data_IF_324765081921
#
_entry.id   IF_324765081921
#
_cell.length_a   1.000
_cell.length_b   1.000
_cell.length_c   1.000
_cell.angle_alpha   90.00
_cell.angle_beta   90.00
_cell.angle_gamma   90.00
#
_symmetry.space_group_name_H-M   'P 1'
#
loop_
_entity.id
_entity.type
_entity.pdbx_description
1 polymer ?
#
# COMPACT_ATOMS: atom_id res chain seq x y z
N UNK A 1 -57.68 42.43 42.43
CA UNK A 1 -57.19 41.62 42.43
C UNK A 1 -56.35 41.28 41.19
N UNK A 2 -55.43 41.17 41.54
CA UNK A 2 -53.85 41.21 40.64
C UNK A 2 -53.27 39.62 40.65
N UNK A 3 -52.98 39.16 39.26
CA UNK A 3 -52.85 38.11 38.81
C UNK A 3 -51.11 38.50 38.61
N UNK A 4 -50.96 37.45 39.07
CA UNK A 4 -48.96 37.07 39.47
C UNK A 4 -48.56 35.74 38.02
N UNK A 5 -48.54 36.57 37.04
CA UNK A 5 -47.85 35.39 35.94
C UNK A 5 -46.26 35.17 36.54
N UNK A 6 -46.15 33.64 36.75
CA UNK A 6 -44.53 33.31 36.86
C UNK A 6 -44.17 32.95 35.49
N UNK A 7 -43.19 33.46 35.23
CA UNK A 7 -42.19 33.20 33.81
C UNK A 7 -41.57 32.05 34.46
N UNK A 8 -41.36 30.65 33.98
CA UNK A 8 -40.39 29.63 34.37
C UNK A 8 -39.61 29.21 33.49
N UNK A 9 -38.60 29.98 33.24
CA UNK A 9 -37.17 30.22 31.77
C UNK A 9 -36.69 28.92 32.47
N UNK A 10 -36.92 27.43 31.55
CA UNK A 10 -36.59 26.44 31.70
C UNK A 10 -34.88 26.74 30.81
N UNK A 11 -33.62 26.90 31.53
CA UNK A 11 -32.11 26.93 31.07
C UNK A 11 -32.12 25.41 30.68
N UNK A 12 -32.79 25.64 28.92
CA UNK A 12 -31.98 24.23 27.86
C UNK A 12 -30.49 24.33 28.27
N UNK A 13 -30.19 23.75 29.39
CA UNK A 13 -28.55 23.76 29.39
C UNK A 13 -27.99 22.60 28.10
N UNK A 14 -28.03 23.25 26.56
CA UNK A 14 -27.53 22.50 25.41
C UNK A 14 -26.03 21.89 25.28
N UNK A 15 -25.73 20.44 25.60
CA UNK A 15 -24.91 19.53 25.49
C UNK A 15 -24.45 19.60 24.76
N UNK A 16 -23.43 20.88 23.83
CA UNK A 16 -22.95 21.08 22.83
C UNK A 16 -22.31 19.70 22.72
N UNK A 17 -22.41 18.45 22.07
CA UNK A 17 -21.86 17.37 21.71
C UNK A 17 -21.00 17.84 20.51
N UNK A 18 -19.78 17.67 21.42
CA UNK A 18 -18.38 17.88 20.69
C UNK A 18 -18.32 17.03 19.84
N UNK A 19 -18.07 17.07 17.85
CA UNK A 19 -18.13 15.97 17.20
C UNK A 19 -16.74 15.49 17.61
N UNK A 20 -16.96 13.62 18.20
CA UNK A 20 -16.09 13.12 18.68
C UNK A 20 -14.89 13.19 17.39
N UNK A 21 -14.02 13.76 17.09
CA UNK A 21 -13.05 14.02 16.29
C UNK A 21 -12.26 12.86 16.07
N UNK A 22 -12.20 11.86 15.59
CA UNK A 22 -11.51 10.75 15.21
C UNK A 22 -9.86 10.90 15.50
N UNK A 23 -9.42 10.46 16.26
CA UNK A 23 -7.86 11.02 16.59
C UNK A 23 -7.19 10.63 15.05
N UNK A 24 -6.70 11.49 14.93
CA UNK A 24 -5.78 11.27 13.38
C UNK A 24 -4.72 10.67 13.92
N UNK A 25 -4.66 9.57 12.58
CA UNK A 25 -3.26 8.36 13.02
C UNK A 25 -3.43 7.28 12.46
N UNK A 26 -2.35 6.87 11.80
CA UNK A 26 -2.60 5.39 10.98
C UNK A 26 -0.75 4.78 12.37
N UNK A 27 -1.86 3.81 13.45
CA UNK A 27 -0.86 3.26 14.15
C UNK A 27 -0.58 1.40 13.95
N UNK A 28 0.96 1.83 14.29
CA UNK A 28 1.48 0.06 14.29
C UNK A 28 1.19 -0.02 15.59
N UNK A 29 0.42 -1.79 15.46
CA UNK A 29 -0.17 -2.21 16.49
C UNK A 29 0.82 -2.05 17.87
N UNK A 30 2.29 -2.17 17.99
CA UNK A 30 2.62 -1.93 19.49
C UNK A 30 2.25 -0.45 19.87
N UNK A 31 2.17 0.16 19.08
CA UNK A 31 1.86 2.11 19.64
C UNK A 31 0.26 1.72 20.32
N UNK A 32 -0.42 0.53 20.06
CA UNK A 32 -1.75 1.04 20.56
C UNK A 32 -2.20 0.95 22.15
N UNK A 33 -1.13 -0.07 22.72
CA UNK A 33 -1.17 0.37 24.38
C UNK A 33 -0.54 1.74 24.88
N UNK A 34 0.31 2.65 24.26
CA UNK A 34 0.99 4.10 24.78
C UNK A 34 -0.70 5.05 24.19
N UNK A 35 -1.87 4.61 23.86
CA UNK A 35 -2.93 5.67 23.42
C UNK A 35 -3.92 5.27 23.34
N UNK A 36 -4.30 3.55 24.81
CA UNK A 36 -5.02 3.31 25.40
C UNK A 36 -6.18 4.05 25.77
N UNK A 37 -5.97 5.08 26.53
CA UNK A 37 -6.80 6.42 27.13
C UNK A 37 -7.62 6.68 26.15
N UNK A 38 -6.88 7.59 24.75
CA UNK A 38 -7.85 7.87 23.69
C UNK A 38 -8.46 7.16 23.35
N UNK A 39 -8.32 5.37 22.85
CA UNK A 39 -8.76 4.26 22.45
C UNK A 39 -10.36 4.10 23.05
N UNK A 40 -10.20 3.95 24.40
CA UNK A 40 -11.00 4.00 25.47
C UNK A 40 -12.11 5.09 25.34
N UNK A 41 -11.46 6.19 25.07
CA UNK A 41 -12.31 7.16 25.13
C UNK A 41 -13.07 7.20 23.85
N UNK A 42 -12.74 6.62 22.29
CA UNK A 42 -13.65 6.43 21.48
C UNK A 42 -14.67 5.26 21.29
N UNK A 43 -14.70 4.28 22.57
CA UNK A 43 -15.88 3.10 22.82
C UNK A 43 -15.24 1.91 22.34
N UNK A 44 -13.50 1.77 22.47
CA UNK A 44 -12.78 0.50 22.56
C UNK A 44 -13.34 -0.27 23.59
N UNK A 45 -13.65 -1.49 23.83
CA UNK A 45 -14.21 -2.45 24.88
C UNK A 45 -12.68 -3.23 25.00
N UNK A 46 -11.73 -3.76 23.71
CA UNK A 46 -10.68 -4.69 24.03
C UNK A 46 -9.69 -3.98 24.33
N UNK A 47 -9.09 -5.03 25.32
CA UNK A 47 -7.63 -4.49 25.51
C UNK A 47 -6.52 -4.05 24.84
N UNK A 48 -6.43 -2.73 24.37
CA UNK A 48 -5.54 -2.25 23.45
C UNK A 48 -3.75 -3.42 23.53
N UNK A 49 -3.24 -4.25 24.04
CA UNK A 49 -2.35 -4.78 24.72
C UNK A 49 -2.73 -6.27 23.59
N UNK A 50 -3.81 -6.59 23.36
CA UNK A 50 -4.70 -7.66 22.70
C UNK A 50 -3.95 -7.34 21.14
N UNK A 51 -4.79 -6.23 21.14
CA UNK A 51 -4.11 -5.83 19.53
C UNK A 51 -3.09 -5.59 19.21
N UNK A 52 -1.94 -5.08 19.62
CA UNK A 52 -0.62 -5.15 19.58
C UNK A 52 0.14 -6.61 19.49
N UNK A 53 -0.53 -7.28 19.50
CA UNK A 53 0.13 -9.08 19.59
C UNK A 53 -0.40 -9.47 18.03
N UNK A 54 0.60 -9.42 16.74
CA UNK A 54 -0.12 -9.87 15.56
C UNK A 54 -0.15 -11.00 15.44
N UNK A 55 -0.04 -11.83 16.04
CA UNK A 55 0.11 -13.23 16.22
C UNK A 55 -1.09 -14.14 17.29
N UNK A 56 -1.34 -13.34 18.16
CA UNK A 56 -2.66 -13.27 18.75
C UNK A 56 -3.99 -13.31 18.06
N UNK A 57 -5.37 -13.24 19.00
CA UNK A 57 -6.66 -13.15 18.27
C UNK A 57 -7.12 -11.46 18.75
N UNK A 58 -7.39 -10.78 18.31
CA UNK A 58 -7.86 -11.13 16.93
C UNK A 58 -7.43 -10.42 15.48
N UNK A 59 -5.84 -10.22 16.18
CA UNK A 59 -4.92 -9.79 15.45
C UNK A 59 -3.84 -11.09 13.98
N UNK A 60 -4.09 -11.59 14.90
CA UNK A 60 -3.21 -12.76 14.10
C UNK A 60 -4.79 -13.63 12.77
N UNK A 61 -5.69 -13.16 12.79
CA UNK A 61 -6.55 -13.33 11.80
C UNK A 61 -6.40 -12.57 10.31
N UNK A 62 -5.48 -11.66 10.79
CA UNK A 62 -5.34 -10.39 9.67
C UNK A 62 -4.74 -10.91 9.00
N UNK A 63 -4.51 -11.28 7.15
CA UNK A 63 -3.37 -11.53 6.93
C UNK A 63 -2.86 -10.89 5.12
N UNK A 64 -2.30 -10.95 4.98
CA UNK A 64 -1.83 -10.20 3.28
C UNK A 64 -2.10 -10.58 2.36
N UNK A 65 -2.18 -10.60 1.44
CA UNK A 65 -2.39 -10.80 -0.30
C UNK A 65 -1.01 -10.66 -1.31
N UNK A 66 -0.49 -9.82 -0.40
CA UNK A 66 1.31 -9.36 -0.87
C UNK A 66 0.99 -7.69 -1.54
N UNK A 67 -0.03 -7.18 -1.83
CA UNK A 67 -0.67 -6.01 -1.80
C UNK A 67 -2.38 -5.71 -1.60
N UNK A 68 -2.88 -6.11 -0.74
CA UNK A 68 -3.95 -6.00 -0.20
C UNK A 68 -4.07 -6.92 0.95
N UNK A 69 -4.81 -5.90 1.66
CA UNK A 69 -5.38 -6.72 2.84
C UNK A 69 -6.46 -7.71 3.05
N UNK A 70 -6.55 -8.77 3.93
CA UNK A 70 -7.51 -9.70 3.72
C UNK A 70 -7.92 -10.46 5.41
N UNK A 71 -8.60 -11.17 5.67
CA UNK A 71 -8.70 -11.83 7.19
C UNK A 71 -9.16 -13.37 6.98
N UNK A 72 -8.83 -13.81 7.73
CA UNK A 72 -9.71 -15.32 7.76
C UNK A 72 -11.19 -14.94 8.64
N UNK A 73 -11.83 -15.78 7.96
CA UNK A 73 -13.19 -15.31 8.84
C UNK A 73 -14.00 -16.86 8.89
N UNK A 74 -13.07 -18.09 8.82
CA UNK A 74 -13.47 -19.35 9.29
C UNK A 74 -12.50 -20.31 9.39
N UNK A 75 -12.75 -21.03 10.06
CA UNK A 75 -11.50 -22.30 10.96
C UNK A 75 -11.16 -23.30 9.67
N UNK A 76 -11.95 -22.96 8.43
CA UNK A 76 -11.10 -23.55 7.37
C UNK A 76 -10.53 -23.27 6.23
N UNK A 77 -10.26 -21.67 6.51
CA UNK A 77 -9.22 -21.18 5.53
C UNK A 77 -9.87 -20.26 4.67
N UNK A 78 -11.40 -19.93 4.79
CA UNK A 78 -11.89 -18.93 4.16
C UNK A 78 -11.73 -17.63 4.64
N UNK A 79 -11.05 -16.48 3.44
CA UNK A 79 -10.35 -15.41 3.39
C UNK A 79 -11.68 -14.69 3.02
N UNK A 80 -11.84 -13.13 3.50
CA UNK A 80 -12.47 -12.12 3.69
C UNK A 80 -11.23 -10.93 3.02
N UNK A 81 -11.53 -10.31 1.34
CA UNK A 81 -10.94 -9.42 0.93
C UNK A 81 -11.75 -8.59 0.05
N UNK A 82 -11.07 -7.61 -0.37
CA UNK A 82 -11.66 -6.75 -1.30
C UNK A 82 -12.05 -6.67 -2.63
N UNK A 83 -13.02 -6.99 -3.61
CA UNK A 83 -13.58 -7.21 -4.80
C UNK A 83 -12.60 -6.89 -5.69
N UNK A 84 -11.97 -5.79 -5.40
CA UNK A 84 -10.86 -5.09 -6.63
C UNK A 84 -9.32 -6.03 -6.81
N UNK A 85 -9.11 -6.64 -5.08
CA UNK A 85 -7.68 -7.33 -4.89
C UNK A 85 -7.96 -8.79 -5.53
N UNK A 86 -9.72 -9.42 -5.97
CA UNK A 86 -9.54 -10.41 -6.36
C UNK A 86 -10.05 -10.46 -8.09
N UNK A 87 -10.21 -9.20 -8.37
CA UNK A 87 -10.34 -8.73 -9.76
C UNK A 87 -9.81 -9.74 -10.84
N UNK A 88 -8.61 -9.33 -10.73
CA UNK A 88 -7.40 -10.18 -11.22
C UNK A 88 -8.20 -11.90 -11.00
N UNK A 89 -8.11 -12.62 -10.40
CA UNK A 89 -8.13 -13.69 -10.46
C UNK A 89 -9.83 -14.45 -11.04
N UNK A 90 -10.75 -13.58 -10.90
CA UNK A 90 -12.38 -13.33 -11.14
C UNK A 90 -11.58 -13.38 -12.77
N UNK A 91 -10.99 -12.38 -13.41
CA UNK A 91 -10.52 -12.08 -15.17
C UNK A 91 -9.60 -13.41 -15.58
N UNK A 92 -8.59 -13.93 -14.18
CA UNK A 92 -8.36 -15.04 -15.41
C UNK A 92 -9.30 -16.39 -15.45
N UNK A 93 -10.31 -16.27 -14.64
CA UNK A 93 -10.82 -17.66 -14.85
C UNK A 93 -12.26 -17.83 -15.17
N UNK A 94 -12.18 -16.28 -16.26
CA UNK A 94 -13.63 -15.79 -16.91
C UNK A 94 -13.10 -16.12 -18.60
N UNK A 95 -14.30 -16.51 -19.48
CA UNK A 95 -14.28 -16.87 -20.52
C UNK A 95 -15.42 -16.31 -21.36
N UNK A 96 -15.64 -16.47 -22.72
CA UNK A 96 -17.08 -15.65 -23.38
C UNK A 96 -18.02 -16.48 -22.91
N UNK A 97 -18.09 -17.91 -22.59
CA UNK A 97 -19.09 -18.76 -22.12
C UNK A 97 -19.72 -18.56 -20.38
N UNK A 98 -18.39 -18.20 -19.42
CA UNK A 98 -18.84 -18.29 -18.69
C UNK A 98 -18.09 -16.78 -18.35
N UNK A 99 -18.43 -15.55 -18.52
CA UNK A 99 -18.21 -14.31 -17.59
C UNK A 99 -18.56 -13.79 -16.60
N UNK A 100 -17.29 -14.15 -15.18
CA UNK A 100 -17.57 -14.06 -13.87
C UNK A 100 -17.61 -12.66 -13.88
N UNK A 101 -16.88 -11.95 -14.54
CA UNK A 101 -16.30 -10.18 -14.38
C UNK A 101 -18.20 -9.48 -14.45
N UNK A 102 -19.00 -10.28 -15.24
CA UNK A 102 -20.33 -9.25 -15.45
C UNK A 102 -21.29 -10.31 -14.62
N UNK A 103 -21.10 -11.94 -15.02
CA UNK A 103 -22.14 -12.57 -13.43
C UNK A 103 -21.80 -12.66 -12.12
N UNK A 104 -20.96 -12.63 -11.74
CA UNK A 104 -19.94 -12.93 -10.55
C UNK A 104 -20.05 -14.32 -10.07
N UNK A 105 -19.43 -15.00 -9.42
CA UNK A 105 -19.05 -16.46 -8.79
C UNK A 105 -19.39 -16.80 -7.71
N UNK A 106 -19.90 -18.03 -8.03
CA UNK A 106 -19.76 -18.60 -6.44
C UNK A 106 -19.90 -20.19 -6.21
N UNK A 107 -18.80 -20.88 -5.78
CA UNK A 107 -18.44 -21.81 -5.41
C UNK A 107 -19.83 -22.64 -4.42
N UNK A 108 -20.18 -23.52 -5.18
CA UNK A 108 -21.37 -24.21 -3.67
C UNK A 108 -20.93 -25.06 -3.10
N UNK A 109 -19.56 -25.79 -3.36
CA UNK A 109 -18.82 -26.92 -2.78
C UNK A 109 -17.38 -26.52 -3.20
N UNK A 110 -16.14 -27.04 -2.09
CA UNK A 110 -14.70 -27.03 -2.42
C UNK A 110 -14.00 -27.68 -3.57
N UNK A 111 -15.23 -28.32 -4.24
CA UNK A 111 -14.65 -28.74 -5.57
C UNK A 111 -15.17 -27.77 -6.57
N UNK A 112 -15.42 -26.68 -6.66
CA UNK A 112 -16.30 -26.05 -7.74
C UNK A 112 -15.47 -24.66 -7.48
N UNK A 113 -14.54 -24.77 -6.29
CA UNK A 113 -13.21 -23.70 -6.19
C UNK A 113 -12.36 -23.35 -6.90
N UNK A 114 -12.34 -22.49 -7.56
CA UNK A 114 -11.55 -22.19 -9.06
C UNK A 114 -10.12 -21.33 -8.33
N UNK A 115 -8.70 -22.33 -9.26
CA UNK A 115 -7.45 -21.56 -8.50
C UNK A 115 -7.15 -20.04 -8.81
N UNK A 116 -7.06 -19.54 -8.15
CA UNK A 116 -6.96 -18.09 -8.15
C UNK A 116 -5.30 -17.84 -9.49
N UNK A 117 -5.53 -16.39 -9.58
CA UNK A 117 -4.45 -15.76 -10.77
C UNK A 117 -3.18 -16.54 -10.49
N UNK A 118 -2.40 -16.87 -11.32
CA UNK A 118 -0.92 -17.24 -11.20
C UNK A 118 0.10 -15.94 -10.32
N UNK A 119 0.63 -16.75 -9.46
CA UNK A 119 1.32 -15.70 -8.18
C UNK A 119 0.49 -15.27 -6.95
N UNK A 120 -1.19 -15.59 -6.83
CA UNK A 120 -1.54 -15.00 -5.67
C UNK A 120 -1.12 -15.92 -4.36
N UNK A 121 -1.09 -15.59 -3.29
CA UNK A 121 -0.64 -16.12 -2.16
C UNK A 121 -1.13 -14.92 -0.96
N UNK A 122 -1.28 -16.74 0.48
CA UNK A 122 -1.93 -15.66 1.03
C UNK A 122 -0.41 -15.64 1.83
N UNK A 123 -0.44 -14.62 3.09
CA UNK A 123 0.78 -14.27 4.26
C UNK A 123 0.10 -14.23 5.21
N UNK A 124 0.55 -15.68 6.39
CA UNK A 124 -0.01 -15.05 7.76
C UNK A 124 1.36 -14.86 8.43
N UNK A 125 1.29 -14.06 9.41
CA UNK A 125 2.16 -13.65 10.28
C UNK A 125 2.09 -14.80 11.14
N UNK A 126 3.51 -15.39 11.34
CA UNK A 126 3.84 -16.56 12.52
C UNK A 126 4.29 -16.06 13.64
N UNK A 127 5.54 -14.83 13.15
CA UNK A 127 6.43 -14.47 13.99
C UNK A 127 6.89 -13.21 14.04
N UNK A 128 7.35 -12.64 15.10
CA UNK A 128 7.59 -11.05 14.84
C UNK A 128 9.03 -10.90 16.02
N UNK A 129 9.98 -10.36 15.46
CA UNK A 129 11.35 -10.28 16.18
C UNK A 129 11.73 -9.00 16.08
N UNK A 130 12.44 -8.08 17.23
CA UNK A 130 12.86 -7.35 16.78
C UNK A 130 14.61 -7.08 16.34
N UNK A 131 15.31 -7.06 15.47
CA UNK A 131 16.39 -7.30 15.30
C UNK A 131 17.35 -6.19 14.84
N UNK A 132 16.49 -4.89 15.27
CA UNK A 132 17.45 -3.55 15.11
C UNK A 132 18.56 -3.78 15.58
N UNK A 133 19.35 -4.32 16.73
CA UNK A 133 20.31 -4.47 17.57
C UNK A 133 21.71 -4.96 16.05
N UNK A 134 20.75 -6.03 15.84
CA UNK A 134 21.74 -7.23 14.24
C UNK A 134 21.78 -6.01 13.15
N UNK A 135 20.88 -5.35 12.96
CA UNK A 135 21.24 -4.32 11.41
C UNK A 135 21.60 -3.29 12.22
N UNK A 136 21.90 -2.45 13.45
CA UNK A 136 22.56 -1.14 13.44
C UNK A 136 24.07 -1.61 14.27
N UNK A 137 24.44 -2.61 14.58
CA UNK A 137 25.85 -2.67 15.14
C UNK A 137 26.97 -2.04 14.26
N UNK A 138 27.22 -0.78 15.04
CA UNK A 138 28.80 -0.19 14.39
C UNK A 138 28.43 0.60 12.94
N UNK A 139 27.16 0.67 12.22
CA UNK A 139 26.99 2.04 11.53
C UNK A 139 27.30 2.94 11.91
N UNK A 140 27.03 3.53 12.33
CA UNK A 140 27.05 4.96 12.96
C UNK A 140 28.26 5.55 12.53
N UNK A 141 29.09 5.04 12.61
CA UNK A 141 30.74 4.64 12.36
C UNK A 141 31.40 5.03 10.81
N UNK A 142 30.52 4.30 9.54
CA UNK A 142 31.04 4.31 8.28
C UNK A 142 29.96 5.32 7.53
N UNK A 143 30.71 5.14 6.45
CA UNK A 143 30.57 6.88 6.04
C UNK A 143 29.13 6.58 5.24
N UNK A 144 27.94 6.96 4.80
CA UNK A 144 26.86 6.80 3.81
C UNK A 144 26.78 5.57 3.17
N UNK A 145 27.30 5.76 2.09
CA UNK A 145 27.73 4.54 1.14
C UNK A 145 27.89 3.00 1.94
N UNK A 146 28.84 3.07 2.39
CA UNK A 146 28.92 1.91 3.75
C UNK A 146 28.22 1.49 4.21
N UNK A 147 27.49 2.00 5.28
CA UNK A 147 25.94 2.14 6.16
C UNK A 147 25.25 1.52 5.24
N UNK A 148 24.95 2.05 3.82
CA UNK A 148 23.62 1.56 3.09
C UNK A 148 23.93 -0.02 2.72
N UNK A 149 24.84 -0.10 2.13
CA UNK A 149 25.38 -1.65 2.00
C UNK A 149 25.66 -2.58 2.77
N UNK A 150 26.29 -2.08 4.05
CA UNK A 150 25.93 -3.14 5.46
C UNK A 150 24.95 -3.35 5.83
N UNK A 151 23.85 -2.20 5.96
CA UNK A 151 22.66 -2.42 6.46
C UNK A 151 22.04 -3.13 5.18
N UNK A 152 21.91 -2.93 3.88
CA UNK A 152 21.16 -3.67 2.97
C UNK A 152 21.79 -5.28 3.00
N UNK A 153 22.85 -5.14 2.99
CA UNK A 153 23.59 -7.18 3.20
C UNK A 153 23.31 -7.87 4.31
N UNK A 154 23.26 -7.11 5.64
CA UNK A 154 22.29 -7.32 7.13
C UNK A 154 20.79 -8.10 7.11
N UNK A 155 20.34 -6.91 6.18
CA UNK A 155 18.62 -7.44 5.76
C UNK A 155 18.91 -8.26 5.42
N UNK A 156 19.57 -8.76 4.38
CA UNK A 156 19.51 -9.67 3.25
C UNK A 156 19.94 -10.91 4.12
N UNK A 157 20.79 -11.07 5.02
CA UNK A 157 21.45 -12.27 5.69
C UNK A 157 20.59 -12.60 6.22
N UNK A 158 19.46 -11.45 7.47
CA UNK A 158 18.88 -12.03 8.02
C UNK A 158 17.63 -12.95 7.53
N UNK A 159 16.90 -11.91 6.15
CA UNK A 159 16.10 -12.69 5.62
C UNK A 159 16.45 -14.38 5.27
N UNK A 160 17.28 -14.14 4.69
CA UNK A 160 17.79 -15.60 4.51
C UNK A 160 18.30 -17.00 5.27
N UNK A 161 18.42 -16.36 6.11
CA UNK A 161 18.65 -17.07 7.51
C UNK A 161 17.19 -17.53 8.20
N UNK A 162 16.12 -16.24 7.99
CA UNK A 162 14.85 -17.18 8.08
C UNK A 162 14.41 -17.58 7.50
N UNK A 163 14.64 -17.42 6.03
CA UNK A 163 13.84 -18.25 4.45
C UNK A 163 14.18 -20.16 4.65
N UNK A 164 15.44 -20.33 5.77
CA UNK A 164 16.31 -21.54 5.48
C UNK A 164 14.80 -23.07 5.88
N UNK A 165 13.49 -21.99 7.07
CA UNK A 165 12.18 -23.15 7.07
C UNK A 165 11.54 -22.92 5.88
N UNK A 166 11.17 -23.80 5.17
CA UNK A 166 10.45 -24.20 4.18
C UNK A 166 8.87 -23.66 4.43
N UNK A 167 8.86 -23.03 2.90
CA UNK A 167 7.27 -22.38 3.12
C UNK A 167 7.24 -21.40 3.33
N UNK A 168 8.13 -20.66 3.92
CA UNK A 168 8.11 -19.16 5.06
C UNK A 168 8.29 -18.17 3.85
N UNK A 169 8.07 -17.02 4.34
CA UNK A 169 8.39 -15.89 3.11
C UNK A 169 8.58 -14.76 4.88
N UNK A 170 9.99 -13.94 4.53
CA UNK A 170 10.38 -13.25 5.54
C UNK A 170 10.66 -12.19 5.02
N UNK A 171 10.53 -11.06 6.07
CA UNK A 171 10.52 -9.36 5.14
C UNK A 171 11.08 -8.66 6.54
N UNK A 172 12.48 -8.35 6.82
CA UNK A 172 12.41 -7.18 7.55
C UNK A 172 12.53 -6.18 7.56
N UNK A 173 11.34 -5.28 7.80
CA UNK A 173 11.07 -4.05 7.64
C UNK A 173 11.14 -2.87 8.56
N UNK A 174 12.02 -1.98 8.41
CA UNK A 174 12.54 -0.72 8.72
C UNK A 174 11.46 0.46 9.19
N UNK A 175 11.52 1.00 10.24
CA UNK A 175 10.61 1.79 10.90
C UNK A 175 11.63 3.08 11.19
N UNK A 176 10.85 4.19 11.20
CA UNK A 176 11.68 5.56 11.77
C UNK A 176 12.60 5.80 11.14
N UNK A 177 12.50 5.65 9.62
CA UNK A 177 13.83 6.69 9.14
C UNK A 177 15.37 5.19 8.94
N UNK A 178 15.14 3.95 9.90
CA UNK A 178 16.22 2.90 10.13
C UNK A 178 16.28 2.95 11.52
N UNK A 179 15.77 3.82 12.28
CA UNK A 179 15.65 3.64 14.23
C UNK A 179 15.48 2.26 14.59
N UNK A 180 14.25 1.55 13.57
CA UNK A 180 14.28 0.01 14.32
C UNK A 180 14.04 -0.54 12.81
N UNK A 181 14.32 -2.00 12.96
CA UNK A 181 14.12 -2.80 12.33
C UNK A 181 13.31 -4.16 13.05
N UNK A 182 12.25 -4.81 12.04
CA UNK A 182 11.91 -5.75 12.63
C UNK A 182 11.91 -6.84 11.48
N UNK A 183 11.98 -8.01 12.05
CA UNK A 183 11.57 -9.21 11.26
C UNK A 183 10.07 -9.38 11.08
N UNK A 184 9.77 -10.37 10.40
CA UNK A 184 8.68 -10.23 10.22
C UNK A 184 8.41 -11.88 9.47
N UNK A 185 8.36 -13.04 9.76
CA UNK A 185 8.11 -14.49 9.54
C UNK A 185 6.89 -14.42 9.11
N UNK A 186 6.26 -14.61 8.22
CA UNK A 186 4.67 -15.49 7.74
C UNK A 186 5.11 -16.38 6.53
N UNK A 187 4.10 -17.48 6.94
CA UNK A 187 3.81 -18.76 6.68
C UNK A 187 3.37 -18.19 4.49
N UNK A 188 3.65 -18.46 3.71
CA UNK A 188 3.61 -18.24 2.33
C UNK A 188 2.66 -19.44 1.82
N UNK A 189 0.77 -19.62 2.20
CA UNK A 189 0.14 -20.11 1.49
C UNK A 189 0.12 -19.70 -0.12
N UNK A 190 0.34 -20.69 -0.75
CA UNK A 190 0.35 -20.98 -2.15
C UNK A 190 -0.52 -21.48 -2.87
N UNK A 191 -1.48 -22.29 -2.66
CA UNK A 191 -2.55 -22.24 -3.63
C UNK A 191 -3.74 -21.99 -2.38
N UNK A 192 -4.45 -20.53 -3.47
CA UNK A 192 -5.68 -19.91 -3.26
C UNK A 192 -6.44 -20.10 -4.28
N UNK A 193 -7.47 -20.16 -3.70
CA UNK A 193 -8.85 -20.29 -4.59
C UNK A 193 -10.07 -19.32 -4.44
N UNK A 194 -10.07 -18.89 -5.49
CA UNK A 194 -12.14 -18.38 -5.77
C UNK A 194 -12.93 -18.81 -5.22
N UNK A 195 -13.51 -18.49 -4.39
CA UNK A 195 -14.69 -19.04 -3.44
C UNK A 195 -16.14 -17.93 -3.71
N UNK A 196 -15.76 -16.93 -4.01
CA UNK A 196 -16.88 -15.81 -4.49
C UNK A 196 -16.09 -14.52 -4.79
N UNK A 197 -16.84 -13.95 -6.16
CA UNK A 197 -16.94 -12.75 -6.11
C UNK A 197 -18.27 -11.99 -6.69
N UNK A 198 -19.15 -11.09 -6.25
CA UNK A 198 -19.81 -10.26 -7.06
C UNK A 198 -19.07 -10.02 -8.21
N UNK A 199 -20.45 -9.75 -9.27
CA UNK A 199 -20.46 -9.23 -10.52
C UNK A 199 -19.76 -7.52 -10.65
N UNK A 200 -19.20 -7.00 -11.12
CA UNK A 200 -18.81 -5.70 -11.58
C UNK A 200 -19.60 -4.65 -10.89
N UNK A 201 -21.11 -4.95 -11.51
CA UNK A 201 -22.28 -4.38 -11.62
C UNK A 201 -22.54 -3.99 -9.85
N UNK A 202 -21.88 -4.89 -9.07
CA UNK A 202 -22.20 -4.49 -7.52
C UNK A 202 -20.67 -4.16 -6.79
N UNK A 203 -19.69 -5.62 -7.16
CA UNK A 203 -17.77 -5.17 -6.98
C UNK A 203 -17.48 -3.41 -7.42
N UNK A 204 -17.78 -2.96 -8.32
CA UNK A 204 -17.39 -2.08 -9.02
C UNK A 204 -18.49 -1.05 -8.99
N UNK A 205 -19.84 -0.87 -8.74
CA UNK A 205 -20.54 -0.45 -8.65
C UNK A 205 -19.76 1.49 -8.45
N UNK A 206 -20.39 2.31 -9.37
CA UNK A 206 -20.07 3.91 -9.25
C UNK A 206 -19.07 3.91 -10.09
N UNK A 207 -18.52 2.99 -10.64
CA UNK A 207 -16.89 2.60 -11.30
C UNK A 207 -16.19 3.98 -10.65
N UNK A 208 -15.40 4.58 -11.88
CA UNK A 208 -14.34 5.50 -11.52
C UNK A 208 -15.08 6.91 -11.56
N UNK A 209 -16.39 6.88 -11.04
CA UNK A 209 -17.13 8.42 -10.66
C UNK A 209 -17.68 8.28 -9.44
N UNK A 210 -17.75 7.30 -8.54
CA UNK A 210 -17.67 6.94 -7.27
C UNK A 210 -16.33 6.91 -6.65
N UNK A 211 -15.31 6.72 -7.40
CA UNK A 211 -13.91 6.34 -6.95
C UNK A 211 -13.68 7.34 -6.31
N UNK A 212 -12.61 7.26 -5.02
CA UNK A 212 -12.16 8.34 -4.08
C UNK A 212 -13.42 9.57 -3.68
N UNK A 213 -15.00 8.83 -3.69
CA UNK A 213 -15.62 9.96 -3.55
C UNK A 213 -16.89 9.38 -2.06
N UNK A 214 -17.52 10.59 -1.21
CA UNK A 214 -18.20 9.84 -0.33
C UNK A 214 -19.55 10.90 -1.00
N UNK A 215 -20.47 9.57 -0.23
CA UNK A 215 -20.59 8.32 0.02
C UNK A 215 -20.28 7.35 -0.71
N UNK A 216 -20.10 6.17 -0.69
CA UNK A 216 -19.69 5.56 -1.30
C UNK A 216 -20.68 4.11 -1.10
N UNK A 217 -20.99 3.19 -2.52
CA UNK A 217 -22.11 2.40 -2.37
C UNK A 217 -21.59 0.98 -3.00
N UNK A 218 -20.39 0.65 -3.38
CA UNK A 218 -19.77 -0.43 -3.83
C UNK A 218 -19.98 -1.57 -3.06
N UNK A 219 -20.10 -2.39 -3.24
CA UNK A 219 -20.08 -3.96 -2.60
C UNK A 219 -18.60 -4.58 -2.66
N UNK A 220 -17.59 -3.79 -2.43
CA UNK A 220 -16.20 -4.14 -2.88
C UNK A 220 -15.60 -5.07 -1.42
N UNK A 221 -16.15 -6.31 -2.08
CA UNK A 221 -15.57 -7.67 -1.13
C UNK A 221 -16.05 -8.85 -1.89
N UNK A 222 -15.15 -10.08 -1.60
CA UNK A 222 -14.24 -10.70 -2.79
C UNK A 222 -14.49 -12.06 -0.99
N UNK A 223 -14.28 -13.65 -1.59
CA UNK A 223 -13.67 -14.79 -0.58
C UNK A 223 -13.06 -15.41 -1.78
N UNK A 224 -11.63 -15.83 -0.90
CA UNK A 224 -10.59 -16.66 -1.41
C UNK A 224 -10.93 -17.84 -0.34
N UNK A 225 -10.15 -19.06 -0.69
CA UNK A 225 -9.96 -19.90 0.51
C UNK A 225 -8.16 -20.55 0.27
N UNK A 226 -7.59 -20.55 1.35
CA UNK A 226 -6.01 -20.83 1.57
C UNK A 226 -6.42 -22.50 1.78
N UNK A 227 -5.57 -23.22 0.64
CA UNK A 227 -5.03 -25.05 0.97
C UNK A 227 -3.65 -24.99 1.02
N UNK A 228 -2.80 -25.82 1.56
CA UNK A 228 -1.84 -26.60 2.23
C UNK A 228 -1.87 -27.94 1.73
N UNK A 229 -0.68 -28.56 1.50
CA UNK A 229 -0.57 -30.02 1.58
C UNK A 229 -1.49 -31.00 2.84
N UNK A 230 -1.58 -32.01 2.34
CA UNK A 230 -2.31 -32.67 4.05
C UNK A 230 -1.31 -32.64 4.91
N UNK A 231 -0.29 -32.91 5.04
CA UNK A 231 0.65 -32.43 6.06
C UNK A 231 0.97 -31.64 6.52
N UNK A 232 -0.08 -30.04 6.22
CA UNK A 232 -0.28 -28.95 6.78
C UNK A 232 0.95 -27.80 6.26
N UNK A 233 2.13 -28.21 5.07
CA UNK A 233 3.07 -27.52 4.51
C UNK A 233 2.52 -26.73 3.47
N UNK A 234 3.43 -25.89 3.33
CA UNK A 234 3.10 -24.46 1.84
C UNK A 234 3.25 -25.68 0.50
N UNK A 235 2.16 -25.78 0.00
CA UNK A 235 2.06 -26.42 -1.54
C UNK A 235 2.10 -25.47 -2.57
N UNK A 236 2.27 -25.51 -4.10
CA UNK A 236 1.53 -24.81 -5.24
C UNK A 236 -0.03 -26.08 -4.69
N UNK A 237 -0.63 -25.59 -5.95
CA UNK A 237 -2.12 -25.80 -6.28
C UNK A 237 -2.01 -27.57 -7.10
N UNK A 238 -2.65 -28.23 -5.95
CA UNK A 238 -2.93 -29.70 -6.43
C UNK A 238 -4.07 -29.86 -5.54
N UNK A 239 -5.01 -30.95 -6.44
CA UNK A 239 -6.13 -31.66 -6.32
C UNK A 239 -6.64 -32.16 -4.44
N UNK A 240 -5.15 -32.97 -4.30
CA UNK A 240 -4.69 -33.48 -3.01
C UNK A 240 -4.77 -32.55 -1.68
N UNK A 241 -4.60 -31.02 -2.02
CA UNK A 241 -4.74 -30.43 -0.98
C UNK A 241 -5.72 -29.83 0.11
N UNK A 242 -5.37 -29.74 0.77
CA UNK A 242 -6.85 -29.38 2.06
C UNK A 242 -7.09 -28.02 2.52
N UNK A 243 -8.00 -27.27 2.58
CA UNK A 243 -8.54 -26.24 3.45
C UNK A 243 -7.02 -25.82 4.87
N UNK A 244 -6.89 -25.26 4.49
CA UNK A 244 -5.89 -24.41 5.96
C UNK A 244 -6.44 -24.40 6.90
N UNK A 245 -5.86 -24.67 7.99
CA UNK A 245 -6.70 -24.30 9.47
C UNK A 245 -6.16 -23.23 10.05
N UNK A 246 -6.36 -21.92 9.92
CA UNK A 246 -5.74 -20.71 10.87
C UNK A 246 -6.17 -21.04 12.15
N UNK A 247 -5.18 -20.54 13.04
CA UNK A 247 -5.00 -20.71 14.48
C UNK A 247 -5.76 -19.27 15.08
N UNK A 248 -6.49 -18.46 14.06
CA UNK A 248 -7.32 -17.15 14.54
C UNK A 248 -8.26 -17.09 13.15
N UNK A 249 -9.42 -16.91 13.52
CA UNK A 249 -9.94 -16.04 12.49
C UNK A 249 -11.18 -15.33 13.35
N UNK A 250 -11.99 -14.24 12.46
CA UNK A 250 -13.12 -13.06 12.36
C UNK A 250 -14.08 -14.04 12.80
N UNK A 251 -15.49 -13.43 13.71
CA UNK A 251 -16.54 -13.63 13.28
C UNK A 251 -17.00 -12.81 12.47
N UNK A 252 -17.73 -13.13 11.73
CA UNK A 252 -18.66 -12.07 10.74
C UNK A 252 -19.75 -11.82 11.61
N UNK A 253 -20.06 -10.32 12.00
CA UNK A 253 -21.30 -10.06 12.89
C UNK A 253 -22.76 -9.48 11.78
N UNK A 254 -23.26 -9.80 11.60
CA UNK A 254 -24.73 -9.52 11.04
C UNK A 254 -25.79 -8.60 11.45
N UNK A 255 -25.41 -7.97 12.58
CA UNK A 255 -25.79 -6.93 13.33
C UNK A 255 -26.54 -5.66 13.27
N UNK A 256 -24.89 -5.50 12.19
CA UNK A 256 -24.88 -3.99 11.62
C UNK A 256 -24.48 -2.66 12.89
N UNK A 257 -23.74 -1.79 12.76
CA UNK A 257 -23.26 -1.04 13.03
C UNK A 257 -24.67 0.05 13.39
N UNK A 258 -24.51 0.77 15.08
CA UNK A 258 -25.03 1.84 15.18
C UNK A 258 -23.85 3.69 15.24
N UNK A 259 -24.98 4.41 15.26
CA UNK A 259 -23.93 6.07 15.11
C UNK A 259 -23.25 6.09 16.03
N UNK A 260 -22.09 5.95 16.24
CA UNK A 260 -20.93 6.41 17.77
C UNK A 260 -20.31 5.01 17.80
N UNK A 261 -20.81 3.47 17.50
CA UNK A 261 -20.29 2.45 17.49
C UNK A 261 -18.48 2.56 17.44
N UNK A 262 -17.70 2.51 17.98
CA UNK A 262 -16.12 1.82 18.08
C UNK A 262 -16.14 1.01 16.54
N UNK A 263 -15.19 1.69 15.62
CA UNK A 263 -14.82 0.73 14.69
C UNK A 263 -13.60 0.91 14.32
N UNK A 264 -13.12 -0.22 13.80
CA UNK A 264 -10.83 -0.15 14.01
C UNK A 264 -10.70 -1.27 12.16
N UNK A 265 -9.85 -0.16 11.64
CA UNK A 265 -9.54 -0.83 10.22
C UNK A 265 -7.97 -1.63 10.49
N UNK A 266 -8.36 -2.69 10.56
CA UNK A 266 -6.85 -2.93 10.73
C UNK A 266 -6.08 -4.22 9.66
N UNK A 267 -4.69 -3.94 8.97
CA UNK A 267 -4.34 -4.37 7.96
C UNK A 267 -2.33 -4.16 6.94
N UNK A 268 -2.65 -4.12 6.11
CA UNK A 268 -1.43 -4.21 5.75
C UNK A 268 -1.39 -2.61 4.63
N UNK A 269 -1.40 -1.58 4.82
CA UNK A 269 -1.79 -0.62 4.12
C UNK A 269 -0.51 -0.31 3.01
N UNK A 270 -0.17 0.43 2.20
CA UNK A 270 0.70 1.01 1.39
C UNK A 270 1.73 2.11 2.41
N UNK A 271 1.62 3.35 2.03
CA UNK A 271 2.49 4.27 2.55
C UNK A 271 1.69 5.26 2.90
N UNK A 272 2.05 6.14 4.17
CA UNK A 272 1.52 7.48 4.73
C UNK A 272 2.72 8.10 5.11
N UNK A 273 2.51 9.53 4.86
CA UNK A 273 3.35 10.58 5.03
C UNK A 273 2.24 11.70 5.82
N UNK A 274 2.86 11.64 7.39
CA UNK A 274 2.52 11.92 8.27
C UNK A 274 2.56 13.08 8.90
N UNK A 275 4.28 12.95 9.14
CA UNK A 275 4.75 13.94 9.79
C UNK A 275 5.87 14.26 8.97
N UNK A 276 5.49 14.56 8.17
CA UNK A 276 6.42 15.09 7.08
C UNK A 276 6.35 17.54 7.58
N UNK A 277 7.52 17.53 7.06
CA UNK A 277 8.05 18.74 7.47
C UNK A 277 7.46 19.49 6.04
N UNK A 278 7.12 21.04 6.60
CA UNK A 278 6.36 22.09 5.83
C UNK A 278 7.14 22.21 4.48
N UNK A 279 8.31 22.40 4.09
CA UNK A 279 9.08 22.28 2.71
C UNK A 279 8.85 21.02 2.26
N UNK A 280 8.53 19.88 2.71
CA UNK A 280 8.14 18.57 1.54
C UNK A 280 6.51 18.92 1.62
N UNK A 281 5.53 19.15 2.12
CA UNK A 281 4.50 19.96 2.49
C UNK A 281 3.99 20.58 1.29
N UNK A 282 4.98 21.45 1.22
CA UNK A 282 4.97 22.56 0.23
C UNK A 282 5.07 22.03 -1.51
N UNK A 283 6.39 21.11 -1.05
CA UNK A 283 6.81 20.72 -2.20
C UNK A 283 5.80 19.65 -2.93
N UNK A 284 5.26 19.05 -2.32
CA UNK A 284 4.34 17.66 -2.33
C UNK A 284 3.36 18.14 -3.52
N UNK A 285 2.53 19.72 -2.39
CA UNK A 285 1.46 19.80 -2.71
C UNK A 285 1.36 20.95 -4.04
N UNK A 286 2.49 21.72 -3.80
CA UNK A 286 3.26 22.88 -5.24
C UNK A 286 3.67 22.89 -6.31
N UNK A 287 3.94 21.64 -6.04
CA UNK A 287 4.86 20.75 -7.53
C UNK A 287 4.93 19.42 -7.98
N UNK A 288 5.36 18.97 -7.05
CA UNK A 288 4.97 17.49 -7.10
C UNK A 288 3.22 16.71 -7.91
N UNK A 289 2.92 17.02 -6.78
CA UNK A 289 0.89 16.30 -7.33
C UNK A 289 0.59 17.09 -8.53
N UNK A 290 0.67 18.70 -8.30
CA UNK A 290 0.63 19.22 -9.89
C UNK A 290 1.07 18.72 -11.13
N UNK A 291 2.10 18.38 -10.61
CA UNK A 291 3.03 18.18 -12.58
C UNK A 291 2.60 16.62 -12.32
N UNK A 292 2.53 15.86 -11.86
CA UNK A 292 2.13 14.60 -11.87
C UNK A 292 0.70 14.76 -12.08
N UNK A 293 -0.33 14.78 -11.91
CA UNK A 293 -1.53 15.18 -12.56
C UNK A 293 -1.42 15.69 -13.70
N UNK A 294 -0.43 16.20 -14.07
CA UNK A 294 -0.56 17.27 -15.76
C UNK A 294 -0.27 15.80 -16.16
N UNK A 295 1.04 15.26 -15.72
CA UNK A 295 1.51 14.14 -16.79
C UNK A 295 0.81 12.96 -16.82
N UNK A 296 -0.29 12.48 -15.89
CA UNK A 296 -1.00 11.08 -16.21
C UNK A 296 -2.35 11.65 -17.02
N UNK A 297 -2.73 13.23 -17.18
CA UNK A 297 -3.65 13.54 -17.98
C UNK A 297 -3.30 12.88 -19.61
N UNK A 298 -1.84 13.79 -19.33
CA UNK A 298 -0.95 13.83 -20.89
C UNK A 298 -1.23 12.14 -21.14
N UNK A 299 -0.40 11.26 -20.44
CA UNK A 299 -0.46 10.26 -20.39
C UNK A 299 -1.75 9.21 -21.10
N UNK A 300 -2.76 9.30 -20.16
CA UNK A 300 -4.17 8.63 -20.30
C UNK A 300 -4.47 9.52 -21.77
N UNK A 301 -4.68 10.78 -22.10
CA UNK A 301 -4.96 11.65 -23.80
C UNK A 301 -3.88 10.26 -24.27
N UNK A 302 -2.33 10.21 -24.80
CA UNK A 302 -1.58 9.80 -25.62
C UNK A 302 -2.30 8.24 -25.59
N UNK A 303 -2.17 7.26 -24.39
CA UNK A 303 -3.09 6.03 -24.52
C UNK A 303 -4.03 5.70 -25.65
N UNK A 304 -5.51 6.70 -25.10
CA UNK A 304 -6.83 6.61 -25.74
C UNK A 304 -6.36 7.22 -27.12
N UNK A 305 -5.42 8.14 -27.76
CA UNK A 305 -5.30 7.87 -28.73
C UNK A 305 -4.34 7.24 -30.13
N UNK A 306 -3.63 6.85 -29.26
CA UNK A 306 -2.56 5.65 -29.84
C UNK A 306 -3.91 3.83 -29.46
N UNK A 307 -4.50 3.78 -28.77
CA UNK A 307 -5.12 2.62 -28.94
C UNK A 307 -6.79 3.31 -28.49
N UNK A 308 -7.56 3.65 -29.48
CA UNK A 308 -8.90 3.62 -29.91
C UNK A 308 -10.18 2.83 -29.46
N UNK A 309 -11.35 3.15 -28.57
CA UNK A 309 -11.93 1.82 -28.75
C UNK A 309 -12.22 1.37 -29.36
N UNK A 310 -12.22 0.09 -28.99
CA UNK A 310 -12.68 -1.14 -29.97
C UNK A 310 -11.50 -2.04 -30.19
N UNK A 311 -10.07 -1.06 -30.38
CA UNK A 311 -9.21 -1.75 -30.30
C UNK A 311 -8.29 -3.03 -30.07
N UNK A 312 -7.70 -3.99 -30.26
CA UNK A 312 -7.00 -5.37 -29.91
C UNK A 312 -5.87 -4.11 -28.97
N UNK A 313 -5.89 -2.88 -29.22
CA UNK A 313 -3.89 -2.28 -28.08
C UNK A 313 -5.01 -1.61 -27.15
N UNK A 314 -6.48 -1.25 -27.15
CA UNK A 314 -7.22 -0.82 -25.90
C UNK A 314 -7.48 -1.95 -25.33
N UNK A 315 -7.81 -3.10 -25.55
CA UNK A 315 -8.01 -4.07 -24.53
C UNK A 315 -6.64 -4.20 -23.61
N UNK A 316 -5.90 -4.33 -24.41
CA UNK A 316 -4.32 -4.61 -23.85
C UNK A 316 -3.87 -3.34 -22.53
N UNK A 317 -4.67 -2.51 -22.79
CA UNK A 317 -3.85 -1.16 -22.22
C UNK A 317 -5.44 -0.88 -20.74
N UNK A 318 -6.10 -1.16 -21.14
CA UNK A 318 -7.36 -1.16 -20.21
C UNK A 318 -7.18 -1.02 -18.36
N UNK A 319 -6.64 -1.77 -17.93
CA UNK A 319 -6.10 -2.41 -16.99
C UNK A 319 -4.81 -0.81 -16.36
N UNK A 320 -3.90 -0.48 -18.11
CA UNK A 320 -3.12 0.87 -17.13
C UNK A 320 -3.86 2.32 -16.87
N UNK A 321 -5.13 2.30 -18.11
CA UNK A 321 -5.62 3.19 -17.89
C UNK A 321 -6.50 3.12 -16.80
N UNK A 322 -6.86 2.37 -16.33
CA UNK A 322 -8.05 2.11 -14.75
C UNK A 322 -6.71 2.45 -13.84
N UNK A 323 -5.67 2.04 -13.87
CA UNK A 323 -4.56 2.06 -12.93
C UNK A 323 -4.46 3.95 -12.80
N UNK A 324 -4.17 4.33 -13.88
CA UNK A 324 -3.86 5.67 -14.61
C UNK A 324 -4.80 6.89 -13.59
N UNK A 325 -5.92 6.60 -14.26
CA UNK A 325 -7.20 7.51 -13.97
C UNK A 325 -7.55 7.30 -12.55
N UNK A 326 -7.09 6.34 -11.88
CA UNK A 326 -7.62 5.56 -9.84
C UNK A 326 -6.61 7.15 -9.60
N UNK A 327 -5.22 7.03 -9.85
CA UNK A 327 -3.92 7.30 -9.33
C UNK A 327 -3.94 9.19 -9.62
N UNK A 328 -4.78 9.43 -10.78
CA UNK A 328 -4.99 10.96 -11.50
C UNK A 328 -5.79 11.53 -10.14
N UNK A 329 -7.02 10.63 -10.45
CA UNK A 329 -8.37 11.28 -9.45
C UNK A 329 -8.10 11.63 -7.62
N UNK A 330 -7.15 10.50 -7.72
CA UNK A 330 -6.44 10.70 -5.98
C UNK A 330 -5.52 11.72 -6.21
N UNK A 331 -4.90 11.92 -6.57
CA UNK A 331 -3.59 13.52 -6.32
C UNK A 331 -4.72 14.80 -6.37
N UNK A 332 -5.54 14.36 -7.68
CA UNK A 332 -6.49 15.92 -7.61
C UNK A 332 -7.29 16.12 -6.19
N UNK A 333 -7.62 15.40 -5.83
CA UNK A 333 -8.72 15.00 -4.74
C UNK A 333 -7.55 15.69 -3.45
N UNK A 334 -6.72 14.98 -3.31
CA UNK A 334 -5.57 15.55 -2.28
C UNK A 334 -5.27 16.86 -2.04
N UNK A 335 -5.00 17.52 -3.59
CA UNK A 335 -4.91 18.80 -3.79
C UNK A 335 -5.78 19.54 -3.49
N UNK A 336 -6.75 19.44 -3.95
CA UNK A 336 -8.44 20.32 -3.20
C UNK A 336 -8.75 19.80 -2.17
N UNK A 337 -8.26 18.57 -1.49
CA UNK A 337 -8.66 18.97 -0.16
C UNK A 337 -7.83 19.48 0.79
N UNK A 338 -6.41 19.41 0.53
CA UNK A 338 -5.39 20.28 1.01
C UNK A 338 -5.30 21.68 0.88
N UNK A 339 -6.13 22.09 -0.21
CA UNK A 339 -5.97 23.71 -0.46
C UNK A 339 -7.62 24.40 0.46
N UNK A 340 -8.48 23.30 0.80
CA UNK A 340 -10.03 23.44 1.29
C UNK A 340 -9.32 23.64 2.79
N UNK A 341 -8.75 22.97 3.56
CA UNK A 341 -8.13 22.70 4.71
C UNK A 341 -7.06 23.79 5.32
N UNK A 342 -6.24 24.72 3.94
CA UNK A 342 -5.29 25.24 3.97
C UNK A 342 -4.40 24.68 5.19
N UNK A 343 -3.99 23.05 4.27
CA UNK A 343 -2.92 22.48 4.68
C UNK A 343 -1.69 22.76 5.41
N UNK A 344 -1.46 23.69 4.61
CA UNK A 344 0.41 24.29 4.16
C UNK A 344 0.32 25.20 5.71
N UNK A 345 -0.96 26.27 5.48
CA UNK A 345 -0.97 27.24 6.45
C UNK A 345 -0.88 26.58 8.15
N UNK A 346 -1.69 25.33 8.10
CA UNK A 346 -1.86 24.26 9.64
C UNK A 346 -0.73 23.72 9.80
N UNK A 347 0.25 23.44 8.91
CA UNK A 347 1.48 22.77 8.98
C UNK A 347 2.45 24.12 9.59
N UNK A 348 2.59 25.34 8.29
CA UNK A 348 3.35 26.40 9.07
C UNK A 348 3.43 26.36 10.85
N UNK A 349 1.76 26.88 11.23
CA UNK A 349 0.99 26.92 12.54
C UNK A 349 2.02 25.90 13.48
N UNK A 350 1.96 24.71 13.09
CA UNK A 350 2.25 23.56 14.18
C UNK A 350 3.62 23.94 14.31
N UNK A 351 4.47 24.34 13.22
CA UNK A 351 5.80 23.96 13.06
C UNK A 351 6.23 25.41 13.81
N UNK A 352 5.49 26.39 14.03
CA UNK A 352 5.85 27.56 14.54
C UNK A 352 5.73 27.08 15.99
N UNK A 353 4.78 26.76 16.59
CA UNK A 353 4.37 26.08 17.57
C UNK A 353 5.21 25.22 18.21
N UNK A 354 6.08 24.21 17.64
CA UNK A 354 7.47 23.75 17.91
C UNK A 354 8.65 24.64 18.18
N UNK A 355 8.83 25.46 17.62
CA UNK A 355 9.94 26.05 16.78
C UNK A 355 10.07 27.17 18.73
N UNK A 356 8.90 27.70 18.58
CA UNK A 356 8.79 28.43 19.98
C UNK A 356 8.58 27.86 21.63
N UNK A 357 8.73 26.11 21.48
CA UNK A 357 8.39 25.40 22.53
C UNK A 357 9.86 25.12 22.56
N UNK A 358 10.55 24.76 21.45
CA UNK A 358 12.41 24.28 21.41
C UNK A 358 12.84 25.81 22.25
N UNK A 359 12.66 27.22 21.42
CA UNK A 359 13.21 28.33 22.10
C UNK A 359 12.72 28.70 23.13
N UNK A 360 11.92 28.27 23.98
CA UNK A 360 11.15 28.30 25.21
C UNK A 360 12.18 27.66 26.31
N UNK A 361 13.43 26.60 25.87
CA UNK A 361 14.25 26.13 26.92
C UNK A 361 15.43 25.90 26.21
N UNK A 362 16.96 25.85 26.39
CA UNK A 362 17.94 25.49 25.97
C UNK A 362 18.54 24.92 26.14
N UNK A 363 18.23 23.29 26.94
CA UNK A 363 17.64 22.07 26.79
C UNK A 363 17.21 21.26 25.53
N UNK A 364 16.73 22.05 25.20
CA UNK A 364 15.98 21.67 23.84
C UNK A 364 16.65 22.14 22.50
N UNK A 365 17.85 22.43 21.87
CA UNK A 365 18.78 23.31 21.58
C UNK A 365 18.85 21.95 20.03
N UNK A 366 18.83 20.79 20.70
CA UNK A 366 19.37 19.66 19.82
C UNK A 366 18.44 19.31 19.31
N UNK A 367 17.24 19.45 19.59
CA UNK A 367 15.61 19.23 18.34
C UNK A 367 15.89 20.49 17.01
N UNK A 368 16.14 21.84 17.49
CA UNK A 368 16.72 22.54 16.40
C UNK A 368 17.72 22.08 15.58
N UNK A 369 18.81 21.98 16.08
CA UNK A 369 19.82 20.93 15.07
C UNK A 369 19.54 20.12 14.14
N UNK A 370 18.23 19.08 14.95
CA UNK A 370 18.47 18.17 13.75
C UNK A 370 17.15 18.21 12.85
N UNK A 371 16.44 19.70 12.71
CA UNK A 371 14.59 20.26 12.48
C UNK A 371 16.13 21.10 11.28
N UNK A 372 17.17 21.45 11.35
CA UNK A 372 17.73 22.71 10.55
C UNK A 372 18.33 21.17 9.67
N UNK A 373 19.11 20.24 9.80
CA UNK A 373 19.67 18.87 9.09
C UNK A 373 18.35 18.48 8.15
N UNK A 374 17.14 17.95 8.77
CA UNK A 374 16.05 17.48 7.95
C UNK A 374 15.57 18.83 7.29
N UNK A 375 15.31 19.93 7.03
CA UNK A 375 15.18 20.88 6.13
C UNK A 375 16.05 21.13 5.14
N UNK A 376 17.32 21.03 5.16
CA UNK A 376 18.50 20.70 4.54
C UNK A 376 18.53 19.77 3.59
N UNK A 377 18.20 18.44 4.13
CA UNK A 377 18.37 17.00 3.03
C UNK A 377 16.98 17.05 2.63
N UNK A 378 15.36 17.93 2.81
CA UNK A 378 14.46 17.66 2.38
C UNK A 378 14.94 18.76 0.85
N UNK A 379 15.42 19.76 1.35
CA UNK A 379 15.52 20.54 -0.13
C UNK A 379 16.55 20.20 -1.20
N UNK A 380 17.34 19.06 -0.47
CA UNK A 380 18.68 18.24 -1.59
C UNK A 380 17.74 17.47 -2.00
N UNK A 381 16.98 16.29 -1.36
CA UNK A 381 15.95 15.11 -1.78
C UNK A 381 14.83 16.21 -3.16
N UNK A 382 14.50 17.47 -2.91
CA UNK A 382 13.66 17.59 -3.39
C UNK A 382 14.22 18.10 -4.79
N UNK A 383 15.24 18.48 -5.12
CA UNK A 383 15.94 19.18 -6.22
C UNK A 383 16.31 17.85 -6.89
N UNK A 384 16.63 16.29 -6.24
CA UNK A 384 17.10 15.55 -7.31
C UNK A 384 15.96 14.37 -7.64
N UNK A 385 14.65 14.84 -6.67
CA UNK A 385 13.59 14.59 -6.96
C UNK A 385 13.33 14.87 -8.25
N UNK A 386 13.23 16.18 -8.42
CA UNK A 386 12.91 16.62 -9.80
C UNK A 386 13.60 16.10 -11.40
N UNK A 387 15.31 15.84 -10.91
CA UNK A 387 15.53 15.39 -12.05
C UNK A 387 15.39 13.81 -12.31
N UNK A 388 14.95 13.21 -11.26
CA UNK A 388 14.50 11.81 -11.23
C UNK A 388 13.71 11.51 -11.54
N UNK A 389 12.37 12.17 -11.54
CA UNK A 389 10.79 12.52 -12.14
C UNK A 389 11.05 12.62 -13.60
N UNK A 390 11.84 13.10 -14.01
CA UNK A 390 11.69 13.47 -15.44
C UNK A 390 12.25 11.85 -16.43
N UNK A 391 13.65 11.71 -16.02
CA UNK A 391 14.50 10.96 -16.80
C UNK A 391 13.50 9.43 -15.92
N UNK A 392 13.13 9.04 -14.72
CA UNK A 392 12.57 8.05 -14.36
C UNK A 392 11.02 7.65 -15.33
N UNK A 393 10.56 8.94 -15.75
CA UNK A 393 9.38 8.50 -16.55
C UNK A 393 10.01 7.99 -17.89
N UNK A 394 11.09 8.48 -18.74
CA UNK A 394 11.74 7.96 -19.97
C UNK A 394 11.74 6.52 -20.07
N UNK A 395 12.42 5.99 -18.61
CA UNK A 395 12.53 5.08 -18.86
C UNK A 395 11.40 3.71 -18.69
N UNK A 396 10.48 4.28 -18.03
CA UNK A 396 9.14 3.66 -17.81
C UNK A 396 8.25 2.93 -19.04
N UNK A 397 7.98 3.31 -20.52
CA UNK A 397 7.92 2.37 -20.75
C UNK A 397 7.94 1.00 -21.47
N UNK A 398 7.18 -0.01 -21.42
CA UNK A 398 6.95 -1.65 -20.81
C UNK A 398 8.01 -1.94 -22.01
N UNK A 399 8.72 -1.94 -22.41
CA UNK A 399 9.12 -2.40 -23.39
C UNK A 399 10.95 -2.04 -22.95
N UNK A 400 10.97 -0.71 -22.67
CA UNK A 400 12.23 -0.42 -21.90
C UNK A 400 12.39 -0.85 -20.85
N UNK A 401 11.85 -0.77 -20.05
CA UNK A 401 11.82 -0.72 -18.52
C UNK A 401 12.32 -2.55 -18.43
N UNK A 402 11.67 -3.32 -19.33
CA UNK A 402 11.99 -4.62 -19.17
C UNK A 402 13.43 -4.90 -19.56
N UNK A 403 13.81 -4.03 -20.66
CA UNK A 403 15.22 -4.33 -21.44
C UNK A 403 15.84 -3.97 -20.36
N UNK A 404 15.87 -3.30 -19.24
CA UNK A 404 16.68 -2.47 -18.08
C UNK A 404 16.52 -3.73 -16.97
N UNK A 405 15.17 -4.42 -16.90
CA UNK A 405 15.31 -5.03 -15.58
C UNK A 405 16.06 -6.65 -16.14
N UNK A 406 15.98 -6.50 -17.41
CA UNK A 406 16.77 -8.17 -18.16
C UNK A 406 18.35 -7.84 -18.07
N UNK A 407 19.06 -6.84 -18.73
CA UNK A 407 20.68 -6.38 -18.03
C UNK A 407 20.49 -5.97 -16.71
N UNK A 408 19.77 -5.47 -15.96
CA UNK A 408 19.95 -5.68 -14.68
C UNK A 408 20.04 -7.32 -13.85
N UNK A 409 19.06 -8.11 -14.42
CA UNK A 409 19.23 -9.55 -13.59
C UNK A 409 20.54 -10.11 -14.56
N UNK A 410 20.97 -9.90 -15.64
CA UNK A 410 21.96 -10.55 -16.21
C UNK A 410 23.37 -9.94 -15.37
N UNK A 411 23.52 -8.80 -15.13
CA UNK A 411 24.76 -8.31 -14.06
C UNK A 411 24.23 -8.94 -12.93
N UNK A 412 23.34 -8.61 -12.49
CA UNK A 412 22.94 -9.40 -10.38
C UNK A 412 23.33 -10.92 -10.74
N UNK A 413 23.15 -11.86 -11.77
CA UNK A 413 23.64 -13.35 -11.64
C UNK A 413 24.98 -13.41 -11.72
N UNK A 414 25.78 -12.36 -12.02
CA UNK A 414 27.29 -12.23 -12.12
C UNK A 414 27.55 -12.41 -10.56
N UNK A 415 26.93 -12.07 -9.75
CA UNK A 415 27.03 -12.17 -8.12
C UNK A 415 26.10 -13.01 -7.14
N UNK A 416 26.47 -13.53 -6.33
CA UNK A 416 26.16 -14.60 -5.19
C UNK A 416 24.68 -14.56 -5.11
N UNK A 417 23.90 -15.15 -4.46
CA UNK A 417 23.02 -15.26 -4.42
C UNK A 417 22.34 -14.13 -3.55
N UNK A 418 22.89 -14.33 -2.28
CA UNK A 418 22.59 -13.54 -1.30
C UNK A 418 23.34 -11.99 -1.63
N UNK A 419 24.23 -11.85 -2.46
CA UNK A 419 24.37 -10.10 -2.76
C UNK A 419 24.03 -9.65 -3.77
N UNK A 420 23.15 -10.21 -4.44
CA UNK A 420 22.63 -9.84 -5.49
C UNK A 420 21.31 -8.63 -4.71
N UNK A 421 20.42 -7.67 -5.62
CA UNK A 421 19.50 -6.89 -4.93
C UNK A 421 18.06 -7.27 -5.06
N UNK A 422 17.42 -6.71 -4.38
CA UNK A 422 16.09 -7.39 -3.67
C UNK A 422 15.61 -7.15 -5.27
N UNK A 423 14.32 -8.89 -5.64
CA UNK A 423 13.98 -8.82 -6.84
C UNK A 423 14.16 -9.62 -7.86
N UNK A 424 16.09 -9.75 -7.43
CA UNK A 424 16.63 -10.28 -8.52
C UNK A 424 17.60 -11.73 -8.03
N UNK A 425 17.36 -11.95 -6.40
CA UNK A 425 17.25 -13.16 -5.92
C UNK A 425 16.23 -14.21 -6.21
N UNK A 426 16.72 -15.58 -6.08
CA UNK A 426 16.56 -16.71 -6.22
C UNK A 426 14.97 -17.11 -6.10
N UNK A 427 14.65 -16.55 -5.18
CA UNK A 427 13.40 -16.32 -3.97
C UNK A 427 12.20 -15.80 -4.81
N UNK A 428 12.85 -14.55 -5.78
CA UNK A 428 12.14 -13.52 -6.36
C UNK A 428 11.81 -13.73 -8.28
N UNK A 429 12.71 -14.90 -8.28
CA UNK A 429 12.72 -15.30 -9.95
C UNK A 429 11.67 -15.82 -10.16
N UNK A 430 10.51 -16.38 -9.33
CA UNK A 430 9.30 -16.84 -10.20
C UNK A 430 8.09 -15.52 -10.70
N UNK A 431 8.35 -14.58 -9.86
CA UNK A 431 7.30 -13.56 -9.68
C UNK A 431 7.96 -12.27 -10.85
N UNK A 432 9.55 -12.22 -11.24
CA UNK A 432 9.95 -12.10 -12.42
C UNK A 432 9.66 -12.52 -13.73
N UNK A 433 10.07 -14.11 -13.85
CA UNK A 433 9.10 -14.89 -14.88
C UNK A 433 7.71 -14.77 -15.17
N UNK A 434 7.14 -14.31 -14.03
CA UNK A 434 5.60 -14.00 -14.25
C UNK A 434 5.13 -12.92 -15.13
N UNK A 435 6.31 -11.53 -14.60
CA UNK A 435 6.07 -10.49 -14.99
C UNK A 435 6.47 -10.10 -16.80
N UNK A 436 7.80 -11.12 -17.18
CA UNK A 436 7.63 -11.43 -18.14
C UNK A 436 6.84 -12.00 -19.00
N UNK A 437 5.74 -12.97 -18.60
CA UNK A 437 4.81 -13.56 -19.61
C UNK A 437 3.68 -12.58 -19.22
N UNK A 438 3.16 -11.97 -18.47
CA UNK A 438 1.90 -10.88 -18.39
C UNK A 438 2.14 -9.80 -19.76
N UNK A 439 3.97 -9.13 -20.29
CA UNK A 439 4.41 -8.60 -21.43
C UNK A 439 3.09 -8.49 -22.60
N UNK A 440 3.11 -9.99 -22.79
CA UNK A 440 2.60 -10.60 -24.28
C UNK A 440 1.19 -10.19 -24.27
N UNK A 441 0.81 -10.10 -22.74
CA UNK A 441 -1.15 -9.67 -22.89
C UNK A 441 -0.97 -8.23 -22.96
N UNK A 442 0.10 -7.25 -22.45
CA UNK A 442 -0.08 -6.22 -22.10
C UNK A 442 0.54 -4.99 -22.86
N UNK A 443 1.16 -5.95 -24.02
CA UNK A 443 2.22 -4.78 -24.87
C UNK A 443 1.79 -4.77 -26.51
N UNK A 444 1.52 -3.51 -27.13
CA UNK A 444 0.94 -3.12 -28.12
C UNK A 444 2.29 -1.63 -28.36
N UNK A 445 2.99 -2.04 -29.45
CA UNK A 445 4.57 -1.71 -29.94
C UNK A 445 4.33 -0.31 -30.42
N UNK A 446 2.91 0.72 -30.65
CA UNK A 446 2.18 1.73 -31.34
C UNK A 446 2.20 2.80 -29.73
N UNK A 447 1.46 1.96 -29.07
CA UNK A 447 1.39 2.52 -27.96
C UNK A 447 2.39 2.86 -27.00
N UNK A 448 3.28 1.87 -26.74
CA UNK A 448 4.55 2.24 -25.92
C UNK A 448 5.46 3.22 -27.08
N UNK A 449 5.14 2.88 -27.92
CA UNK A 449 6.44 4.45 -28.83
C UNK A 449 5.57 5.68 -28.09
N UNK A 450 4.15 5.25 -28.52
CA UNK A 450 3.82 7.18 -27.47
C UNK A 450 4.05 7.26 -26.59
N UNK A 451 3.50 6.38 -25.76
CA UNK A 451 4.24 6.95 -24.36
C UNK A 451 5.51 7.23 -24.16
N UNK A 452 6.54 6.46 -24.83
CA UNK A 452 7.86 6.50 -24.89
C UNK A 452 8.35 8.27 -25.19
N UNK A 453 7.43 8.22 -26.49
CA UNK A 453 7.86 9.85 -27.10
C UNK A 453 7.12 11.01 -26.68
N UNK A 454 6.07 10.85 -25.14
CA UNK A 454 5.44 11.31 -24.51
C UNK A 454 6.91 11.79 -23.71
N UNK A 455 7.42 10.66 -23.03
CA UNK A 455 7.91 10.87 -21.42
C UNK A 455 9.53 11.61 -22.52
N UNK A 456 10.05 11.29 -23.07
CA UNK A 456 11.32 11.66 -23.97
C UNK A 456 10.76 13.69 -24.58
N UNK A 457 9.70 13.75 -24.42
CA UNK A 457 9.65 15.56 -25.12
C UNK A 457 9.26 15.91 -23.65
N UNK A 458 8.48 15.35 -22.54
CA UNK A 458 8.51 15.85 -21.36
C UNK A 458 10.19 15.79 -20.90
N UNK A 459 11.02 14.95 -20.67
CA UNK A 459 12.44 15.08 -20.01
C UNK A 459 13.01 16.13 -21.02
N UNK A 460 13.34 16.36 -22.32
CA UNK A 460 14.39 17.29 -23.26
C UNK A 460 13.45 18.89 -22.87
N UNK A 461 12.04 18.87 -22.69
CA UNK A 461 11.86 20.16 -22.40
C UNK A 461 12.02 21.27 -20.85
N UNK A 462 12.80 20.21 -20.18
CA UNK A 462 13.21 20.25 -18.88
C UNK A 462 14.89 21.24 -19.16
N UNK A 463 15.22 21.95 -18.02
CA UNK A 463 16.11 23.19 -17.72
C UNK A 463 17.86 21.84 -17.93
N UNK A 464 18.88 22.58 -19.29
CA UNK A 464 19.62 20.87 -18.92
C UNK A 464 20.47 20.63 -17.71
N UNK A 465 20.58 22.00 -16.67
CA UNK A 465 21.01 21.67 -15.02
C UNK A 465 20.03 20.55 -14.32
N UNK A 466 18.53 20.30 -14.51
CA UNK A 466 17.45 19.59 -14.31
C UNK A 466 17.45 18.09 -14.70
N UNK A 467 18.24 17.68 -16.15
CA UNK A 467 18.51 16.48 -16.69
C UNK A 467 19.74 15.77 -16.48
N UNK A 468 20.00 14.41 -17.14
CA UNK A 468 20.93 13.39 -16.51
C UNK A 468 21.88 13.51 -17.66
N UNK A 469 22.98 14.53 -17.36
CA UNK A 469 23.96 14.47 -18.04
C UNK A 469 24.61 13.48 -19.19
N UNK A 470 24.32 12.63 -18.03
CA UNK A 470 25.41 11.23 -19.57
C UNK A 470 24.27 10.76 -20.24
N UNK A 471 22.84 10.13 -19.93
CA UNK A 471 21.90 10.40 -21.19
C UNK A 471 21.40 11.26 -21.96
N UNK A 472 22.12 12.68 -21.92
CA UNK A 472 21.77 14.15 -22.60
C UNK A 472 22.86 13.16 -23.90
N UNK A 473 24.49 12.36 -23.62
CA UNK A 473 25.15 12.10 -24.70
C UNK A 473 24.65 10.79 -25.75
#
# INVERSE_FOLDING_TARGET
MRNKVFFIAALMAGVAAQPLSAKEGMFTPDQLPEIAADLKATGLEINPETLADLTGFPMGAVVSLGGCSASFVSPQGLVVTNHHCARGSVQYNSTAENNYLENGFLAKAKSEELPAAPGSRVYVTTEISDVTARVREGIDALSPNERYDTVDQRVKDITAECEQDAGYRCLVASFYGGEEYTLIKRLEVKDVRLVYAPADSIGKYGGDIDNWMWPRHTGDFSFYRAYVAPDGTSAEYSEDNVPYRPKHHLKVSAAGLDDGDFVMAAGYPGSTNRYTRLGEVKNTFEWTYPTFVTLLNNWIDTIEEAAPEGSDARVKYESRLAGLNNYEKNLRGQIDGARRVNLVGLRAEREAELDAWIAADPSRSGYGEAIAALDELSEESATAARTNFWYGNVTNPQLLGTAQRLYRLAKEKEKPDAQRESGYQERDMAFFRQGLQALDRRYDASVDKAEWLLFLNGYLAQPAAERVAVFDQ
#
